data_IF_590996044541
#
_entry.id   IF_590996044541
#
_cell.length_a   1.000
_cell.length_b   1.000
_cell.length_c   1.000
_cell.angle_alpha   90.00
_cell.angle_beta   90.00
_cell.angle_gamma   90.00
#
_symmetry.space_group_name_H-M   'P 1'
#
loop_
_entity.id
_entity.type
_entity.pdbx_description
1 polymer ?
#
# COMPACT_ATOMS: atom_id res chain seq x y z
N UNK A 1 -23.34 -17.31 -3.11
CA UNK A 1 -22.57 -18.07 -2.21
C UNK A 1 -21.27 -18.21 -3.00
N UNK A 2 -20.09 -17.16 -2.77
CA UNK A 2 -19.26 -17.68 -1.42
C UNK A 2 -18.56 -16.20 -0.83
N UNK A 3 -19.15 -15.67 0.56
CA UNK A 3 -18.24 -14.41 0.69
C UNK A 3 -17.30 -14.86 1.91
N UNK A 4 -16.30 -15.74 1.80
CA UNK A 4 -15.29 -16.50 2.48
C UNK A 4 -14.22 -15.98 2.37
N UNK A 5 -13.92 -14.53 1.67
CA UNK A 5 -12.47 -14.31 1.53
C UNK A 5 -11.87 -13.13 2.07
N UNK A 6 -12.54 -12.48 3.03
CA UNK A 6 -12.46 -10.90 3.24
C UNK A 6 -11.83 -10.65 4.48
N UNK A 7 -11.47 -11.95 5.74
CA UNK A 7 -11.51 -11.52 6.88
C UNK A 7 -10.27 -12.44 7.38
N UNK A 8 -9.30 -13.09 6.89
CA UNK A 8 -7.75 -13.92 7.16
C UNK A 8 -6.63 -14.09 7.04
N UNK A 9 -6.36 -12.96 6.83
CA UNK A 9 -4.70 -12.74 7.28
C UNK A 9 -4.56 -12.23 9.40
N UNK A 10 -5.15 -12.11 9.90
CA UNK A 10 -5.43 -11.52 11.49
C UNK A 10 -4.52 -12.75 12.52
N UNK A 11 -4.52 -14.18 11.69
CA UNK A 11 -4.53 -14.79 13.30
C UNK A 11 -2.52 -15.22 13.13
N UNK A 12 -2.19 -15.37 12.21
CA UNK A 12 -0.63 -15.10 12.43
C UNK A 12 0.02 -13.96 13.33
N UNK A 13 -0.33 -13.00 12.86
CA UNK A 13 -0.01 -11.36 13.16
C UNK A 13 -0.66 -11.30 14.77
N UNK A 14 -2.17 -12.04 14.80
CA UNK A 14 -2.07 -12.22 16.57
C UNK A 14 -1.27 -12.45 17.46
N UNK A 15 0.09 -13.44 17.46
CA UNK A 15 0.32 -14.21 18.19
C UNK A 15 2.48 -13.18 18.32
N UNK A 16 1.86 -12.27 17.40
CA UNK A 16 2.96 -11.09 17.35
C UNK A 16 2.85 -10.08 18.36
N UNK A 17 1.41 -9.23 18.50
CA UNK A 17 0.97 -8.68 19.16
C UNK A 17 0.82 -9.46 20.77
N UNK A 18 0.55 -10.65 20.76
CA UNK A 18 0.38 -11.46 21.99
C UNK A 18 1.87 -11.63 22.64
N UNK A 19 2.56 -12.10 21.62
CA UNK A 19 3.94 -12.49 22.16
C UNK A 19 5.15 -11.16 22.76
N UNK A 20 4.71 -9.75 21.80
CA UNK A 20 4.87 -8.89 23.02
C UNK A 20 4.69 -8.59 23.93
N UNK A 21 3.27 -8.37 23.84
CA UNK A 21 2.34 -8.03 25.30
C UNK A 21 2.60 -9.13 26.35
N UNK A 22 2.77 -10.08 26.27
CA UNK A 22 3.15 -11.32 27.04
C UNK A 22 4.68 -11.48 27.55
N UNK A 23 5.88 -11.14 26.59
CA UNK A 23 7.08 -11.62 26.91
C UNK A 23 7.94 -10.67 26.62
N UNK A 24 7.67 -9.13 26.20
CA UNK A 24 8.80 -8.43 25.64
C UNK A 24 9.54 -8.51 24.67
N UNK A 25 9.59 -9.64 24.13
CA UNK A 25 10.58 -9.83 23.30
C UNK A 25 10.08 -9.58 21.29
N UNK A 26 10.76 -8.52 21.26
CA UNK A 26 10.63 -8.58 19.52
C UNK A 26 11.22 -9.50 18.98
N UNK A 27 10.33 -10.45 18.29
CA UNK A 27 10.93 -11.60 16.92
C UNK A 27 11.51 -10.76 15.82
N UNK A 28 12.86 -10.72 15.02
CA UNK A 28 12.88 -10.21 14.06
C UNK A 28 12.54 -11.19 12.58
N UNK A 29 12.85 -10.40 11.91
CA UNK A 29 12.01 -11.22 10.27
C UNK A 29 12.58 -12.54 10.32
N UNK A 30 13.98 -12.42 10.65
CA UNK A 30 14.55 -14.35 10.47
C UNK A 30 13.84 -14.81 11.07
N UNK A 31 13.56 -14.76 12.86
CA UNK A 31 12.76 -15.66 13.47
C UNK A 31 11.72 -16.22 12.97
N UNK A 32 11.04 -15.10 12.79
CA UNK A 32 9.41 -14.98 12.27
C UNK A 32 9.32 -16.17 11.00
N UNK A 33 10.43 -15.66 10.05
CA UNK A 33 10.65 -16.38 8.78
C UNK A 33 10.66 -17.90 8.91
N UNK A 34 11.68 -18.31 9.92
CA UNK A 34 12.09 -19.72 10.07
C UNK A 34 10.73 -20.33 10.61
N UNK A 35 10.09 -19.75 11.63
CA UNK A 35 8.46 -20.66 12.19
C UNK A 35 8.01 -20.64 11.07
N UNK A 36 7.47 -19.95 9.46
CA UNK A 36 6.81 -19.85 8.49
C UNK A 36 6.07 -21.11 7.74
N UNK A 37 7.26 -22.19 7.90
CA UNK A 37 7.63 -23.90 7.56
C UNK A 37 6.14 -24.12 8.54
N UNK A 38 6.35 -24.30 9.97
CA UNK A 38 5.54 -24.92 10.93
C UNK A 38 4.18 -23.82 10.87
N UNK A 39 3.70 -22.94 11.13
CA UNK A 39 3.05 -22.16 11.04
C UNK A 39 2.49 -22.94 9.93
N UNK A 40 2.52 -23.07 8.08
CA UNK A 40 1.35 -23.62 6.89
C UNK A 40 1.34 -24.77 7.83
N UNK A 41 1.67 -25.60 8.13
CA UNK A 41 1.71 -27.08 8.67
C UNK A 41 -0.03 -26.58 9.50
N UNK A 42 0.37 -26.20 10.55
CA UNK A 42 -0.90 -25.60 11.43
C UNK A 42 -1.96 -25.04 10.69
N UNK A 43 -1.79 -23.91 9.63
CA UNK A 43 -2.88 -23.16 9.04
C UNK A 43 -2.70 -23.70 7.52
N UNK A 44 -3.09 -24.66 7.25
CA UNK A 44 -3.50 -25.22 5.78
C UNK A 44 -3.76 -23.77 4.75
N UNK A 45 -4.45 -22.69 5.52
CA UNK A 45 -4.98 -21.76 4.84
C UNK A 45 -3.87 -20.59 3.73
N UNK A 46 -2.89 -20.19 5.01
CA UNK A 46 -1.07 -20.32 4.45
C UNK A 46 -0.31 -21.10 3.50
N UNK A 47 -0.82 -21.86 2.82
CA UNK A 47 -0.09 -22.76 2.20
C UNK A 47 -1.20 -22.20 0.36
N UNK A 48 -2.24 -21.61 0.69
CA UNK A 48 -2.82 -20.73 -0.33
C UNK A 48 -2.42 -19.79 -0.89
N UNK A 49 -1.66 -18.85 -0.20
CA UNK A 49 -0.93 -17.78 -0.37
C UNK A 49 0.38 -17.72 -1.12
N UNK A 50 0.82 -17.16 -2.04
CA UNK A 50 2.02 -17.34 -2.55
C UNK A 50 3.27 -16.64 -1.30
N UNK A 51 4.28 -17.61 -1.40
CA UNK A 51 5.40 -17.55 -0.35
C UNK A 51 6.12 -16.51 -0.01
N UNK A 52 6.05 -15.35 -1.07
CA UNK A 52 6.84 -14.34 -1.00
C UNK A 52 6.06 -13.48 -0.50
N UNK A 53 4.49 -13.68 -1.06
CA UNK A 53 3.52 -12.32 -0.16
C UNK A 53 3.16 -12.34 1.17
N UNK A 54 3.84 -13.62 1.74
CA UNK A 54 3.74 -14.13 3.16
C UNK A 54 5.51 -13.42 3.65
N UNK A 55 6.42 -13.68 3.24
CA UNK A 55 7.38 -12.86 3.55
C UNK A 55 7.33 -11.41 3.36
N UNK A 56 6.80 -10.94 2.37
CA UNK A 56 6.86 -9.50 2.35
C UNK A 56 5.90 -8.73 3.65
N UNK A 57 4.61 -9.42 3.97
CA UNK A 57 3.93 -9.11 5.22
C UNK A 57 5.00 -9.54 6.26
N UNK A 58 5.71 -10.20 6.35
CA UNK A 58 6.47 -10.49 8.05
C UNK A 58 7.72 -9.14 8.13
N UNK A 59 8.39 -8.91 6.68
CA UNK A 59 9.04 -7.96 6.84
C UNK A 59 8.44 -6.58 6.96
N UNK A 60 7.11 -6.21 6.73
CA UNK A 60 6.35 -4.70 6.97
C UNK A 60 6.41 -4.84 8.60
N UNK A 61 5.55 -5.67 9.10
CA UNK A 61 5.60 -6.51 10.65
C UNK A 61 7.25 -5.90 11.23
N UNK A 62 7.99 -6.71 10.93
CA UNK A 62 9.08 -6.06 11.42
C UNK A 62 9.57 -4.59 11.82
N UNK A 63 9.56 -3.67 10.15
CA UNK A 63 9.75 -2.42 10.07
C UNK A 63 8.71 -1.40 10.94
N UNK A 64 7.61 -2.16 10.74
CA UNK A 64 6.89 -1.33 11.89
C UNK A 64 7.71 -1.67 13.32
N UNK A 65 7.29 -2.78 13.90
CA UNK A 65 8.22 -2.67 15.53
C UNK A 65 9.50 -2.04 15.27
N UNK A 66 10.39 -2.27 14.62
CA UNK A 66 11.92 -1.20 14.60
C UNK A 66 11.25 0.20 14.95
N UNK A 67 10.39 0.37 14.07
CA UNK A 67 10.06 2.02 13.55
C UNK A 67 9.36 2.16 15.54
N UNK A 68 8.82 1.76 15.93
CA UNK A 68 8.19 1.70 17.22
C UNK A 68 8.72 2.07 18.38
N UNK A 69 10.24 0.45 18.42
CA UNK A 69 10.98 0.53 19.23
C UNK A 69 12.07 2.35 19.07
N UNK A 70 11.94 2.88 17.89
CA UNK A 70 12.67 3.77 18.09
C UNK A 70 12.19 5.15 18.22
N UNK A 71 11.07 4.55 17.93
CA UNK A 71 10.21 6.04 18.75
C UNK A 71 9.51 5.95 20.20
N UNK A 72 9.66 4.97 20.67
CA UNK A 72 9.46 4.76 21.82
C UNK A 72 7.47 4.91 22.30
N UNK A 73 7.00 5.36 21.68
CA UNK A 73 5.28 5.56 21.92
C UNK A 73 4.46 4.66 20.47
N UNK A 74 3.31 4.86 20.54
CA UNK A 74 2.29 4.53 19.48
C UNK A 74 2.49 2.88 19.01
N UNK A 75 1.96 2.15 19.60
CA UNK A 75 1.94 0.89 19.89
C UNK A 75 1.57 0.71 17.85
N UNK A 76 2.53 0.02 17.35
CA UNK A 76 2.07 -0.57 15.94
C UNK A 76 0.53 -1.07 15.59
N UNK A 77 0.09 -0.77 14.69
CA UNK A 77 -1.27 -1.19 14.30
C UNK A 77 -1.08 -1.64 12.60
N UNK A 78 -1.37 -2.91 12.41
CA UNK A 78 -1.04 -3.50 11.26
C UNK A 78 -2.85 -3.41 10.70
N UNK A 79 -3.14 -1.61 9.40
CA UNK A 79 -4.17 -1.73 9.27
C UNK A 79 -3.76 -1.44 8.07
N UNK A 80 -3.71 -2.36 6.95
CA UNK A 80 -3.74 -2.44 5.41
C UNK A 80 -4.52 -2.95 4.53
N UNK A 81 -5.00 -2.77 3.69
CA UNK A 81 -6.11 -3.54 2.49
C UNK A 81 -4.92 -3.43 1.14
N UNK A 82 -4.09 -4.12 1.13
CA UNK A 82 -2.76 -4.36 0.55
C UNK A 82 -2.30 -5.66 0.69
N UNK A 83 -1.61 -6.12 -0.23
CA UNK A 83 -0.32 -6.60 -0.63
C UNK A 83 0.69 -6.99 -1.74
N UNK A 84 1.60 -7.32 -1.55
CA UNK A 84 2.81 -7.05 -2.31
C UNK A 84 3.58 -8.41 -2.76
N UNK A 85 3.67 -8.60 -4.27
CA UNK A 85 4.64 -9.53 -4.86
C UNK A 85 5.81 -8.70 -5.03
N UNK A 86 6.83 -9.15 -4.25
CA UNK A 86 8.13 -8.14 -4.22
C UNK A 86 9.08 -8.63 -5.73
N UNK A 87 9.10 -9.56 -6.07
CA UNK A 87 10.35 -9.86 -7.02
C UNK A 87 10.04 -10.88 -8.11
N UNK A 88 9.15 -11.95 -7.46
CA UNK A 88 8.80 -12.71 -8.71
C UNK A 88 6.84 -12.99 -8.12
N UNK A 89 6.85 -14.18 -9.15
CA UNK A 89 5.46 -14.41 -9.01
C UNK A 89 3.66 -13.26 -9.88
N UNK A 90 4.75 -12.78 -10.50
CA UNK A 90 3.36 -11.81 -10.91
C UNK A 90 3.93 -11.86 -13.08
N UNK A 91 2.92 -11.93 -13.87
CA UNK A 91 3.96 -11.14 -14.90
C UNK A 91 2.71 -10.44 -15.55
N UNK A 92 2.80 -9.42 -16.29
CA UNK A 92 2.00 -8.52 -17.27
C UNK A 92 2.08 -9.26 -18.62
N UNK A 93 1.30 -9.11 -19.40
CA UNK A 93 1.22 -9.66 -20.78
C UNK A 93 -0.11 -9.13 -21.35
N UNK A 94 0.26 -7.45 -22.11
CA UNK A 94 -0.83 -6.94 -22.80
C UNK A 94 -1.68 -6.24 -21.38
N UNK A 95 -3.22 -6.94 -21.44
CA UNK A 95 -4.13 -6.01 -20.53
C UNK A 95 -4.47 -7.33 -19.19
N UNK A 96 -3.97 -8.28 -19.37
CA UNK A 96 -3.68 -9.65 -18.43
C UNK A 96 -2.66 -9.18 -17.64
N UNK A 97 -3.02 -9.36 -15.91
CA UNK A 97 -1.74 -9.53 -14.89
C UNK A 97 -1.96 -11.22 -14.76
N UNK A 98 -1.37 -11.75 -14.47
CA UNK A 98 -0.78 -13.58 -14.07
C UNK A 98 -0.51 -13.28 -12.71
N UNK A 99 -0.81 -13.59 -11.56
CA UNK A 99 -0.37 -13.86 -10.59
C UNK A 99 -0.23 -15.38 -9.87
N UNK A 100 0.89 -15.60 -9.39
CA UNK A 100 0.98 -17.23 -8.87
C UNK A 100 -0.31 -17.05 -7.66
N UNK A 101 -0.79 -18.22 -7.79
CA UNK A 101 -1.62 -19.11 -6.63
C UNK A 101 -3.12 -18.11 -7.03
N UNK A 102 -3.31 -16.94 -7.77
CA UNK A 102 -4.63 -16.55 -7.60
C UNK A 102 -4.95 -16.83 -9.68
N UNK A 103 -3.89 -16.77 -10.42
CA UNK A 103 -4.41 -16.76 -12.10
C UNK A 103 -4.08 -15.36 -12.36
N UNK A 104 -4.91 -15.58 -13.89
CA UNK A 104 -4.83 -14.36 -14.49
C UNK A 104 -5.57 -13.40 -14.57
N UNK A 105 -5.90 -12.38 -14.29
CA UNK A 105 -6.62 -10.59 -13.35
C UNK A 105 -6.46 -10.00 -15.21
N UNK A 106 -8.13 -9.53 -15.59
CA UNK A 106 -7.96 -8.32 -16.93
C UNK A 106 -7.77 -7.26 -15.88
N UNK A 107 -6.87 -6.46 -16.51
CA UNK A 107 -6.25 -4.59 -15.61
C UNK A 107 -7.16 -3.99 -16.51
N UNK A 108 -7.07 -3.08 -16.12
CA UNK A 108 -7.24 -1.66 -17.34
C UNK A 108 -5.58 -0.78 -16.64
N UNK A 109 -4.75 -0.62 -17.52
CA UNK A 109 -4.06 0.37 -17.30
C UNK A 109 -3.60 1.25 -17.71
N UNK A 110 -3.56 2.30 -16.51
CA UNK A 110 -3.84 3.90 -16.96
C UNK A 110 -2.96 4.35 -17.45
N UNK A 111 -1.86 4.35 -17.60
CA UNK A 111 -0.49 4.50 -17.97
C UNK A 111 0.12 3.20 -18.48
N UNK A 112 0.64 3.35 -20.04
CA UNK A 112 1.91 2.32 -20.38
C UNK A 112 2.71 2.40 -19.38
N UNK A 113 3.65 0.51 -18.92
CA UNK A 113 4.43 0.49 -18.14
C UNK A 113 5.64 0.54 -18.67
N UNK A 114 6.29 1.40 -18.53
CA UNK A 114 7.96 2.36 -18.81
C UNK A 114 9.30 1.22 -17.76
N UNK A 115 10.13 0.83 -18.82
CA UNK A 115 11.04 0.04 -17.49
C UNK A 115 10.68 -1.29 -17.25
N UNK A 116 11.79 -1.89 -16.51
CA UNK A 116 11.94 -3.01 -15.46
C UNK A 116 10.68 -2.94 -14.38
N UNK A 117 9.63 -3.91 -14.53
CA UNK A 117 8.74 -4.25 -13.32
C UNK A 117 9.57 -5.04 -12.36
N UNK A 118 9.46 -4.00 -11.08
CA UNK A 118 10.37 -4.60 -10.16
C UNK A 118 9.50 -5.69 -9.18
N UNK A 119 8.38 -4.50 -8.84
CA UNK A 119 7.33 -4.99 -7.55
C UNK A 119 6.05 -4.61 -7.91
N UNK A 120 5.30 -5.41 -7.50
CA UNK A 120 3.93 -5.68 -7.64
C UNK A 120 3.12 -5.13 -6.65
N UNK A 121 2.51 -4.21 -6.18
CA UNK A 121 1.50 -3.86 -4.93
C UNK A 121 0.04 -4.10 -5.35
N UNK A 122 -1.00 -5.17 -5.07
CA UNK A 122 -2.57 -4.83 -5.23
C UNK A 122 -2.90 -4.23 -4.33
N UNK A 123 -3.69 -2.95 -4.13
CA UNK A 123 -4.51 -2.09 -3.26
C UNK A 123 -5.90 -2.31 -3.35
N UNK A 124 -6.41 -2.27 -2.11
CA UNK A 124 -7.87 -1.93 -2.31
C UNK A 124 -8.50 -0.69 -1.46
N UNK A 125 -9.19 -0.37 -2.30
CA UNK A 125 -9.34 1.46 -1.95
C UNK A 125 -10.91 1.36 -2.70
N UNK A 126 -11.64 1.53 -0.93
CA UNK A 126 -13.03 1.87 -1.09
C UNK A 126 -13.95 0.70 -2.29
N UNK A 127 -13.47 -0.50 -2.18
CA UNK A 127 -14.08 -1.39 -3.00
C UNK A 127 -13.47 -1.69 -4.19
N UNK A 128 -12.86 -0.68 -4.98
CA UNK A 128 -11.79 -1.31 -6.13
C UNK A 128 -10.35 -1.48 -5.86
N UNK A 129 -10.03 -2.50 -6.45
CA UNK A 129 -8.27 -3.03 -6.80
C UNK A 129 -7.41 -1.88 -7.72
N UNK A 130 -6.80 -2.05 -7.14
CA UNK A 130 -5.80 -1.63 -7.74
C UNK A 130 -4.34 -2.35 -7.99
N UNK A 131 -3.35 -2.19 -9.28
CA UNK A 131 -2.38 -2.78 -9.54
C UNK A 131 -1.58 -1.23 -9.43
N UNK A 132 -0.64 -1.49 -8.25
CA UNK A 132 0.45 -0.67 -8.36
C UNK A 132 2.18 -1.21 -9.04
N UNK A 133 2.51 -0.80 -9.94
CA UNK A 133 3.66 -1.01 -10.22
C UNK A 133 4.79 -0.39 -10.01
N UNK A 134 5.73 -0.79 -9.31
CA UNK A 134 7.31 -0.31 -9.29
C UNK A 134 8.26 -0.55 -10.63
N UNK A 135 8.13 0.66 -11.01
CA UNK A 135 9.57 0.48 -12.12
C UNK A 135 10.56 0.69 -11.70
N UNK A 136 11.91 0.18 -12.59
CA UNK A 136 12.89 0.98 -12.58
C UNK A 136 13.08 1.63 -14.38
N UNK A 137 13.32 2.96 -14.19
CA UNK A 137 13.89 3.55 -15.63
C UNK A 137 14.95 4.29 -15.65
N UNK A 138 14.92 4.38 -16.49
CA UNK A 138 16.38 5.52 -17.04
C UNK A 138 15.86 7.02 -16.64
N UNK A 139 16.69 7.33 -15.88
CA UNK A 139 16.67 9.05 -15.82
C UNK A 139 16.78 9.59 -17.07
N UNK A 140 15.95 10.03 -17.94
CA UNK A 140 16.22 11.34 -18.45
C UNK A 140 16.47 12.93 -17.71
N UNK A 141 17.50 13.38 -17.30
CA UNK A 141 17.38 14.61 -16.65
C UNK A 141 17.71 15.80 -18.13
N UNK A 142 16.78 16.61 -17.85
CA UNK A 142 16.78 17.63 -18.56
C UNK A 142 17.92 18.57 -18.65
N UNK A 143 18.04 18.99 -19.67
CA UNK A 143 19.43 19.85 -19.51
C UNK A 143 20.00 20.71 -18.68
N UNK A 144 20.66 21.40 -17.92
CA UNK A 144 21.10 21.95 -17.05
C UNK A 144 20.80 23.85 -17.31
N UNK A 145 20.21 23.96 -16.27
CA UNK A 145 19.83 25.44 -16.29
C UNK A 145 20.32 25.87 -15.19
N UNK A 146 21.13 27.08 -15.65
CA UNK A 146 22.02 28.15 -14.29
C UNK A 146 20.52 28.59 -13.72
N UNK A 147 19.07 28.95 -13.99
CA UNK A 147 18.38 29.80 -13.56
C UNK A 147 17.46 29.30 -12.31
N UNK A 148 17.89 29.35 -11.14
CA UNK A 148 17.04 29.19 -9.86
C UNK A 148 15.94 30.16 -9.77
N UNK A 149 14.60 29.23 -9.72
CA UNK A 149 13.47 29.84 -9.33
C UNK A 149 12.98 29.31 -7.93
N UNK A 150 12.45 30.73 -7.24
CA UNK A 150 12.07 30.10 -5.40
C UNK A 150 10.60 29.89 -6.20
N UNK A 151 9.87 29.11 -5.61
CA UNK A 151 8.57 28.67 -5.38
C UNK A 151 8.01 28.50 -3.82
N UNK A 152 7.37 29.53 -3.70
CA UNK A 152 6.13 29.89 -2.61
C UNK A 152 4.69 28.91 -2.75
N UNK A 153 4.39 28.12 -1.95
CA UNK A 153 3.46 27.54 -1.80
C UNK A 153 2.42 27.85 -0.75
N UNK A 154 1.38 28.53 -1.18
CA UNK A 154 0.47 28.80 -0.20
C UNK A 154 -0.95 28.46 -0.56
N UNK A 155 -1.76 28.75 0.52
CA UNK A 155 -3.50 28.29 0.87
C UNK A 155 -4.11 29.20 -0.40
N UNK A 156 -3.99 30.62 -0.66
CA UNK A 156 -4.76 31.45 -1.84
C UNK A 156 -3.85 30.83 -3.24
N UNK A 157 -3.06 30.99 -3.33
CA UNK A 157 -2.49 30.41 -5.01
C UNK A 157 -1.71 28.82 -3.81
N UNK A 158 -2.00 27.62 -5.67
CA UNK A 158 -0.93 26.78 -5.39
C UNK A 158 0.60 26.93 -5.45
N UNK A 159 0.95 27.70 -5.70
CA UNK A 159 1.86 27.72 -6.17
C UNK A 159 2.73 29.92 -6.92
N UNK A 160 3.40 30.50 -6.45
CA UNK A 160 4.11 31.78 -6.77
C UNK A 160 5.27 31.30 -7.14
N UNK A 161 5.61 31.98 -8.39
CA UNK A 161 7.58 31.75 -8.75
C UNK A 161 8.35 32.89 -8.38
N UNK A 162 9.14 33.35 -8.30
CA UNK A 162 10.14 34.35 -8.16
C UNK A 162 9.95 34.92 -9.10
N UNK A 163 9.68 34.56 -10.12
CA UNK A 163 9.31 35.48 -12.03
C UNK A 163 8.01 35.91 -11.77
N UNK A 164 7.51 35.61 -10.79
CA UNK A 164 5.65 36.38 -11.08
C UNK A 164 5.34 35.46 -11.45
N UNK A 165 4.70 34.23 -11.97
CA UNK A 165 4.00 33.42 -12.17
C UNK A 165 3.33 33.05 -11.16
N UNK A 166 1.78 33.06 -11.44
CA UNK A 166 1.29 32.75 -10.17
C UNK A 166 0.12 31.45 -10.65
N UNK A 167 0.56 30.44 -10.06
CA UNK A 167 -0.46 29.17 -10.14
C UNK A 167 -1.56 29.02 -9.16
N UNK A 168 -2.54 29.04 -9.89
CA UNK A 168 -3.95 29.28 -8.83
C UNK A 168 -4.49 27.66 -7.98
N UNK A 169 -4.92 27.79 -6.89
CA UNK A 169 -5.42 26.97 -6.13
C UNK A 169 -6.71 26.06 -6.41
N UNK A 170 -6.67 24.83 -7.52
CA UNK A 170 -7.70 24.04 -7.62
C UNK A 170 -8.69 23.76 -6.39
N UNK A 171 -8.83 24.15 -4.94
CA UNK A 171 -9.49 24.09 -3.92
C UNK A 171 -9.74 22.90 -3.97
N UNK A 172 -9.44 21.75 -4.23
CA UNK A 172 -10.22 20.51 -4.26
C UNK A 172 -10.79 19.91 -2.90
N UNK A 173 -9.99 20.51 -1.79
CA UNK A 173 -10.03 20.25 -0.43
C UNK A 173 -11.22 20.89 0.05
N UNK A 174 -11.79 22.05 0.12
CA UNK A 174 -12.72 22.46 0.41
C UNK A 174 -13.90 21.79 -0.32
N UNK A 175 -13.78 21.85 -2.02
CA UNK A 175 -15.24 21.38 -2.79
C UNK A 175 -15.78 20.00 -1.93
N UNK A 176 -14.51 19.04 -1.68
CA UNK A 176 -14.51 17.64 -1.10
C UNK A 176 -15.32 17.88 0.38
N UNK A 177 -14.76 18.65 1.24
CA UNK A 177 -15.06 18.87 2.59
C UNK A 177 -16.51 19.17 2.87
N UNK A 178 -17.09 19.97 1.90
CA UNK A 178 -18.42 20.09 1.39
C UNK A 178 -18.97 18.94 1.70
N UNK A 179 -18.65 18.30 0.39
CA UNK A 179 -19.27 17.03 0.16
C UNK A 179 -19.26 16.16 1.45
N UNK A 180 -18.04 16.41 1.91
CA UNK A 180 -17.84 15.33 3.08
C UNK A 180 -18.99 15.73 4.19
N UNK A 181 -19.11 17.10 4.51
CA UNK A 181 -20.26 17.62 5.59
C UNK A 181 -21.93 17.32 5.19
N UNK A 182 -21.69 17.16 4.06
CA UNK A 182 -23.37 17.09 3.22
C UNK A 182 -23.54 15.36 3.40
N UNK A 183 -22.70 14.53 3.43
CA UNK A 183 -22.94 13.52 3.24
C UNK A 183 -24.02 12.47 4.20
N UNK A 184 -23.26 13.23 5.88
CA UNK A 184 -24.33 12.53 6.73
C UNK A 184 -25.57 12.81 6.36
N UNK A 185 -26.22 14.11 5.84
CA UNK A 185 -27.67 14.66 6.07
C UNK A 185 -28.68 14.04 4.50
N UNK A 186 -27.71 13.43 3.42
CA UNK A 186 -28.00 12.85 2.30
C UNK A 186 -28.53 11.45 2.76
N UNK A 187 -27.61 11.13 3.62
CA UNK A 187 -27.68 9.62 3.92
C UNK A 187 -29.25 9.22 4.79
N UNK A 188 -28.99 10.27 5.68
CA UNK A 188 -30.45 10.16 6.32
C UNK A 188 -31.75 10.66 5.59
N UNK A 189 -31.98 11.70 4.55
CA UNK A 189 -32.70 11.70 3.54
C UNK A 189 -33.18 10.34 2.41
N UNK A 190 -31.75 9.86 1.94
CA UNK A 190 -32.25 7.99 1.28
C UNK A 190 -32.37 6.65 2.06
N UNK A 191 -32.84 6.83 3.43
CA UNK A 191 -32.91 5.57 4.22
C UNK A 191 -34.71 5.90 4.42
N UNK A 192 -35.12 6.60 3.92
CA UNK A 192 -36.89 6.84 4.06
C UNK A 192 -37.06 5.94 3.04
#
# INVERSE_FOLDING_TARGET
MSHTLQRRPARAQRCLQDAYKICRKSLNYHDQANRLPACKQADASLGTVFSQVLQDVLRRVDQTFRAFFRRGYGFPRSRYASFTYPQAGFSLEGRYLKLSKIGNLKIKLHRPVEGQIKTLTLKQENGIWYACFACVVERKPLPANDKAVGIDMGLESFAVTSDGEVFANPRWYRKTALCLRLLPFIRRATRR
#
